data_IF_176822430845
#
_entry.id   IF_176822430845
#
_cell.length_a   1.000
_cell.length_b   1.000
_cell.length_c   1.000
_cell.angle_alpha   90.00
_cell.angle_beta   90.00
_cell.angle_gamma   90.00
#
_symmetry.space_group_name_H-M   'P 1'
#
loop_
_entity.id
_entity.type
_entity.pdbx_description
1 polymer ?
#
# COMPACT_ATOMS: atom_id res chain seq x y z
N UNK A 1 35.55 0.82 -23.24
CA UNK A 1 34.19 0.71 -22.31
C UNK A 1 33.82 2.03 -21.47
N UNK A 2 32.56 2.02 -22.29
CA UNK A 2 32.11 3.63 -21.92
C UNK A 2 31.80 4.45 -20.78
N UNK A 3 32.60 5.24 -19.84
CA UNK A 3 32.42 6.22 -18.95
C UNK A 3 30.59 6.38 -18.73
N UNK A 4 30.34 6.51 -19.73
CA UNK A 4 29.08 7.54 -20.26
C UNK A 4 27.59 6.19 -19.86
N UNK A 5 27.75 5.41 -20.12
CA UNK A 5 26.89 4.34 -19.91
C UNK A 5 26.65 4.13 -18.42
N UNK A 6 27.43 3.57 -17.69
CA UNK A 6 27.40 3.64 -16.12
C UNK A 6 26.72 4.76 -15.15
N UNK A 7 26.75 6.07 -15.96
CA UNK A 7 26.57 7.48 -14.98
C UNK A 7 24.92 7.42 -15.57
N UNK A 8 24.64 7.00 -16.91
CA UNK A 8 23.03 6.72 -16.98
C UNK A 8 22.22 5.99 -16.47
N UNK A 9 22.58 4.53 -15.92
CA UNK A 9 22.27 3.52 -15.44
C UNK A 9 21.66 3.86 -14.38
N UNK A 10 22.61 5.09 -13.33
CA UNK A 10 22.89 4.92 -11.92
C UNK A 10 22.24 6.20 -11.59
N UNK A 11 21.64 7.35 -12.83
CA UNK A 11 20.58 8.12 -12.10
C UNK A 11 18.99 7.84 -12.73
N UNK A 12 19.33 6.74 -13.71
CA UNK A 12 17.53 6.08 -13.88
C UNK A 12 17.18 5.02 -12.52
N UNK A 13 18.14 4.54 -12.15
CA UNK A 13 17.85 3.60 -11.00
C UNK A 13 17.84 4.46 -9.62
N UNK A 14 18.21 6.09 -9.41
CA UNK A 14 17.80 6.79 -8.43
C UNK A 14 16.38 7.60 -8.62
N UNK A 15 16.04 7.84 -9.97
CA UNK A 15 14.39 8.27 -10.69
C UNK A 15 13.67 7.15 -10.08
N UNK A 16 13.87 6.11 -10.24
CA UNK A 16 12.83 4.92 -10.17
C UNK A 16 12.74 4.94 -8.69
N UNK A 17 13.83 4.56 -7.74
CA UNK A 17 13.64 4.75 -6.47
C UNK A 17 13.32 5.89 -5.39
N UNK A 18 12.88 7.46 -6.11
CA UNK A 18 12.40 8.17 -6.17
C UNK A 18 10.99 8.21 -6.42
N UNK A 19 10.55 7.85 -7.63
CA UNK A 19 9.36 7.83 -8.07
C UNK A 19 8.65 6.50 -7.15
N UNK A 20 9.27 5.64 -7.03
CA UNK A 20 8.70 4.69 -5.84
C UNK A 20 8.32 5.69 -4.42
N UNK A 21 9.17 6.40 -4.31
CA UNK A 21 8.95 7.20 -2.54
C UNK A 21 8.05 8.33 -2.63
N UNK A 22 7.32 8.77 -3.82
CA UNK A 22 6.16 9.56 -3.63
C UNK A 22 4.83 9.00 -3.00
N UNK A 23 5.09 9.72 -1.70
CA UNK A 23 4.05 9.97 -1.13
C UNK A 23 2.90 11.17 -1.35
N UNK A 24 1.25 10.94 -0.85
CA UNK A 24 0.68 12.05 -1.01
C UNK A 24 -0.60 11.86 0.55
N UNK A 25 -0.41 12.93 1.14
CA UNK A 25 -1.40 12.79 2.34
C UNK A 25 -3.10 13.25 1.82
N UNK A 26 -2.85 13.01 0.78
CA UNK A 26 -4.43 13.04 0.06
C UNK A 26 -5.61 12.27 0.65
N UNK A 27 -5.55 10.86 0.95
CA UNK A 27 -6.32 10.25 1.37
C UNK A 27 -6.82 10.43 2.69
N UNK A 28 -8.40 10.31 2.97
CA UNK A 28 -8.41 10.19 3.90
C UNK A 28 -10.23 9.27 4.15
N UNK A 29 -9.81 8.20 5.38
CA UNK A 29 -11.26 7.32 6.03
C UNK A 29 -12.62 8.35 5.63
N UNK A 30 -13.31 7.24 5.08
CA UNK A 30 -14.50 7.42 5.74
C UNK A 30 -15.21 7.92 7.01
N UNK A 31 -15.81 8.87 7.20
CA UNK A 31 -16.09 9.18 8.89
C UNK A 31 -17.07 8.14 9.64
N UNK A 32 -17.19 6.86 8.99
CA UNK A 32 -17.71 5.47 9.47
C UNK A 32 -16.52 4.93 10.10
N UNK A 33 -15.49 4.73 9.82
CA UNK A 33 -14.44 4.00 10.62
C UNK A 33 -14.30 3.54 11.77
N UNK A 34 -14.09 2.77 12.04
CA UNK A 34 -14.15 2.75 13.50
C UNK A 34 -13.14 1.90 14.07
N UNK A 35 -12.97 1.94 15.37
CA UNK A 35 -11.97 0.87 16.21
C UNK A 35 -10.38 1.38 15.84
N UNK A 36 -9.91 0.97 15.70
CA UNK A 36 -7.99 1.16 15.35
C UNK A 36 -7.62 1.82 14.44
N UNK A 37 -8.59 1.82 13.43
CA UNK A 37 -8.37 3.31 12.01
C UNK A 37 -8.76 4.08 12.25
N UNK A 38 -9.71 4.62 13.40
CA UNK A 38 -10.89 5.97 13.67
C UNK A 38 -9.22 7.20 13.86
N UNK A 39 -9.71 7.86 12.52
CA UNK A 39 -8.62 9.62 13.05
C UNK A 39 -7.78 9.02 11.89
N UNK A 40 -7.23 7.71 11.31
CA UNK A 40 -5.50 7.70 11.10
C UNK A 40 -5.73 8.60 9.51
N UNK A 41 -4.21 8.75 9.35
CA UNK A 41 -3.88 9.15 8.15
C UNK A 41 -3.63 8.78 7.27
N UNK A 42 -3.84 8.87 5.91
CA UNK A 42 -3.82 7.66 5.02
C UNK A 42 -2.28 8.12 3.71
N UNK A 43 -1.50 7.59 3.60
CA UNK A 43 -0.75 7.79 2.90
C UNK A 43 -1.00 7.37 0.77
N UNK A 44 -1.06 7.79 -0.43
CA UNK A 44 -0.96 6.95 -1.21
C UNK A 44 0.53 6.96 -1.96
N UNK A 45 0.62 6.04 -2.05
CA UNK A 45 2.28 5.29 -2.65
C UNK A 45 1.78 5.08 -4.28
N UNK A 46 3.10 5.73 -5.06
CA UNK A 46 3.34 5.00 -6.11
C UNK A 46 4.11 3.89 -6.62
N UNK A 47 3.31 2.81 -6.57
CA UNK A 47 3.51 1.56 -6.98
C UNK A 47 3.81 0.93 -8.25
N UNK A 48 4.97 0.37 -8.22
CA UNK A 48 5.53 -0.34 -10.03
C UNK A 48 4.83 -1.94 -9.51
N UNK A 49 4.47 -2.41 -8.33
CA UNK A 49 4.45 -3.86 -7.68
C UNK A 49 3.09 -3.85 -7.01
N UNK A 50 2.09 -3.08 -7.41
CA UNK A 50 1.59 -2.99 -6.90
C UNK A 50 0.30 -3.75 -5.48
N UNK A 51 0.67 -5.16 -5.75
CA UNK A 51 0.02 -6.25 -5.62
C UNK A 51 0.99 -6.92 -4.45
N UNK A 52 2.38 -6.54 -4.77
CA UNK A 52 3.15 -6.92 -3.62
C UNK A 52 3.48 -5.59 -2.61
N UNK A 53 3.22 -4.47 -2.75
CA UNK A 53 3.54 -3.31 -1.99
C UNK A 53 2.04 -3.03 -1.03
N UNK A 54 1.16 -3.54 -1.84
CA UNK A 54 -0.20 -3.60 -0.75
C UNK A 54 -0.36 -4.86 -0.22
N UNK A 55 -0.01 -5.76 -0.80
CA UNK A 55 0.54 -7.16 0.76
C UNK A 55 1.18 -7.03 1.74
N UNK A 56 2.17 -5.84 1.58
CA UNK A 56 3.30 -5.80 2.57
C UNK A 56 2.15 -4.95 3.40
N UNK A 57 1.91 -3.42 3.03
CA UNK A 57 0.94 -2.86 4.10
C UNK A 57 0.24 -3.56 4.34
N UNK A 58 -0.70 -4.76 4.12
CA UNK A 58 -1.93 -4.86 4.91
C UNK A 58 -0.81 -5.75 6.09
N UNK A 59 0.06 -6.92 5.90
CA UNK A 59 1.08 -7.39 6.88
C UNK A 59 1.65 -6.14 7.55
N UNK A 60 1.88 -5.36 7.19
CA UNK A 60 2.29 -4.47 8.72
C UNK A 60 1.12 -3.92 9.36
N UNK A 61 -0.08 -3.47 8.57
CA UNK A 61 -1.44 -3.09 9.72
C UNK A 61 -1.49 -4.83 10.82
N UNK A 62 -1.30 -5.64 9.89
CA UNK A 62 -1.61 -6.85 10.96
C UNK A 62 -0.54 -7.37 12.18
N UNK A 63 0.63 -7.28 11.79
CA UNK A 63 1.68 -7.14 12.92
C UNK A 63 1.94 -6.33 13.76
N UNK A 64 1.75 -4.54 13.46
CA UNK A 64 2.29 -3.47 14.36
C UNK A 64 1.14 -2.52 14.58
N UNK A 65 0.23 -2.76 13.72
CA UNK A 65 -1.27 -1.79 13.62
C UNK A 65 -2.49 -2.36 14.41
N UNK A 66 -2.55 -3.07 15.50
CA UNK A 66 -3.52 -3.81 16.25
C UNK A 66 -4.49 -4.48 15.62
N UNK A 67 -4.64 -4.77 14.35
CA UNK A 67 -5.29 -5.40 13.88
C UNK A 67 -5.71 -7.21 14.50
N UNK A 68 -6.42 -7.28 15.59
CA UNK A 68 -5.74 -8.91 16.63
C UNK A 68 -7.37 -9.57 16.16
N UNK A 69 -8.60 -9.22 15.54
CA UNK A 69 -9.54 -10.26 15.42
C UNK A 69 -10.49 -10.00 14.37
N UNK A 70 -11.42 -10.23 13.80
CA UNK A 70 -12.17 -10.84 12.74
C UNK A 70 -12.88 -9.10 12.71
N UNK A 71 -13.47 -8.35 13.38
CA UNK A 71 -13.66 -6.74 13.34
C UNK A 71 -12.92 -5.98 12.55
N UNK A 72 -11.51 -6.32 13.15
CA UNK A 72 -10.74 -5.58 12.91
C UNK A 72 -10.40 -5.78 11.34
N UNK A 73 -10.30 -7.23 11.19
CA UNK A 73 -9.96 -7.69 9.95
C UNK A 73 -10.98 -6.91 8.54
N UNK A 74 -12.19 -7.05 9.40
CA UNK A 74 -13.64 -6.51 7.95
C UNK A 74 -12.99 -5.04 8.10
N UNK A 75 -12.56 -4.35 9.36
CA UNK A 75 -12.16 -2.94 8.91
C UNK A 75 -11.04 -2.94 8.27
N UNK A 76 -10.20 -3.25 7.94
CA UNK A 76 -9.09 -3.45 7.42
C UNK A 76 -9.56 -3.30 5.91
N UNK A 77 -9.95 -4.30 5.52
CA UNK A 77 -10.27 -4.62 4.70
C UNK A 77 -11.55 -3.30 4.19
N UNK A 78 -12.63 -2.91 4.68
CA UNK A 78 -13.54 -1.71 4.29
C UNK A 78 -12.44 -0.19 3.91
N UNK A 79 -11.56 -0.10 4.82
CA UNK A 79 -10.46 0.64 4.65
C UNK A 79 -9.68 0.66 3.45
N UNK A 80 -9.46 -0.18 2.67
CA UNK A 80 -8.86 -0.51 1.53
C UNK A 80 -9.45 -0.31 0.20
N UNK A 81 -10.74 -0.83 0.82
CA UNK A 81 -11.97 -0.33 -0.59
C UNK A 81 -12.00 0.89 -0.54
N UNK A 82 -12.16 1.69 0.49
CA UNK A 82 -13.13 2.65 0.14
C UNK A 82 -11.60 4.29 -0.09
N UNK A 83 -10.76 3.65 0.62
CA UNK A 83 -9.37 4.45 0.28
C UNK A 83 -9.07 4.48 -0.96
N UNK A 84 -9.19 2.91 -2.10
CA UNK A 84 -8.93 3.00 -3.47
C UNK A 84 -10.48 3.00 -4.85
N UNK A 85 -9.65 3.48 -5.33
CA UNK A 85 -11.08 3.42 -6.17
C UNK A 85 -11.17 1.95 -7.42
N UNK A 86 -12.69 1.76 -7.90
CA UNK A 86 -12.79 0.37 -8.12
C UNK A 86 -12.04 -0.38 -9.25
N UNK A 87 -11.19 0.17 -9.78
CA UNK A 87 -10.11 -0.22 -10.54
C UNK A 87 -8.88 -0.59 -9.84
N UNK A 88 -8.41 -0.56 -8.73
CA UNK A 88 -7.40 -0.84 -7.73
C UNK A 88 -8.09 -1.94 -7.12
N UNK A 89 -9.43 -2.13 -6.49
CA UNK A 89 -10.03 -3.48 -5.74
C UNK A 89 -9.56 -4.95 -6.26
N UNK A 90 -9.33 -5.30 -7.17
CA UNK A 90 -8.97 -5.71 -8.16
C UNK A 90 -7.39 -6.57 -6.94
N UNK A 91 -6.95 -5.73 -6.94
CA UNK A 91 -5.37 -5.71 -7.13
C UNK A 91 -5.72 -5.83 -5.04
N UNK A 92 -6.46 -4.77 -4.12
CA UNK A 92 -6.91 -5.05 -2.58
C UNK A 92 -6.98 -6.64 -2.79
N UNK A 93 -8.08 -7.45 -3.39
CA UNK A 93 -8.43 -8.45 -3.39
C UNK A 93 -7.09 -9.32 -3.42
N UNK A 94 -6.44 -9.78 -4.56
CA UNK A 94 -5.43 -10.37 -4.71
C UNK A 94 -4.47 -10.61 -3.93
N UNK A 95 -4.10 -9.31 -3.05
CA UNK A 95 -3.08 -9.02 -1.82
C UNK A 95 -3.86 -9.91 -0.44
N UNK A 96 -4.86 -8.86 -0.52
CA UNK A 96 -5.23 -10.36 1.00
C UNK A 96 -5.28 -11.51 0.84
N UNK A 97 -6.00 -12.34 -0.21
CA UNK A 97 -5.64 -13.28 -1.14
C UNK A 97 -4.49 -14.03 -1.12
N UNK A 98 -3.01 -13.08 -1.08
CA UNK A 98 -1.92 -14.44 -1.25
C UNK A 98 -1.58 -14.19 0.17
N UNK A 99 -2.10 -13.48 1.12
CA UNK A 99 -1.77 -14.11 2.80
C UNK A 99 -2.15 -15.61 2.69
N UNK A 100 -3.01 -16.09 2.56
CA UNK A 100 -4.02 -17.39 3.01
C UNK A 100 -2.92 -18.02 1.74
N UNK A 101 -2.34 -18.10 1.06
CA UNK A 101 -1.64 -18.96 0.30
C UNK A 101 -0.37 -19.30 0.39
N UNK A 102 -0.10 -20.12 1.15
CA UNK A 102 1.76 -20.65 1.86
C UNK A 102 1.91 -21.75 0.46
#
# INVERSE_FOLDING_TARGET
>A
MDITEEHNKKRENKEKQRSRNRVSLSASLPDDVCGVFAGSACLVKYSTDPIFDMRESILEMIRYEGVCDWNDMKELVYCYVALNPPEVHEIVREAFLSLCSN
#
